data_IF_210006722159
#
_entry.id   IF_210006722159
#
_cell.length_a   1.000
_cell.length_b   1.000
_cell.length_c   1.000
_cell.angle_alpha   90.00
_cell.angle_beta   90.00
_cell.angle_gamma   90.00
#
_symmetry.space_group_name_H-M   'P 1'
#
loop_
_entity.id
_entity.type
_entity.pdbx_description
1 polymer ?
#
# COMPACT_ATOMS: atom_id res chain seq x y z
N UNK A 1 -40.27 26.90 70.31
CA UNK A 1 -41.08 27.69 68.80
C UNK A 1 -39.40 26.78 68.26
N UNK A 2 -38.31 27.68 67.84
CA UNK A 2 -36.92 27.27 67.56
C UNK A 2 -36.71 25.47 67.15
N UNK A 3 -36.82 24.73 68.46
CA UNK A 3 -36.55 23.74 68.35
C UNK A 3 -37.53 22.77 67.14
N UNK A 4 -38.91 23.00 67.51
CA UNK A 4 -40.30 22.51 66.72
C UNK A 4 -40.11 22.57 64.66
N UNK A 5 -39.24 23.74 64.63
CA UNK A 5 -39.19 24.19 63.67
C UNK A 5 -37.98 23.85 62.87
N UNK A 6 -36.83 23.13 63.92
CA UNK A 6 -35.61 22.52 63.51
C UNK A 6 -35.98 20.89 63.26
N UNK A 7 -36.82 20.32 64.19
CA UNK A 7 -37.11 18.67 63.78
C UNK A 7 -38.43 18.90 62.54
N UNK A 8 -39.25 19.82 62.40
CA UNK A 8 -39.61 20.32 60.72
C UNK A 8 -38.86 19.89 59.69
N UNK A 9 -37.73 21.09 60.12
CA UNK A 9 -36.77 21.13 58.64
C UNK A 9 -36.22 19.93 58.92
N UNK A 10 -35.44 19.01 59.30
CA UNK A 10 -34.96 17.79 59.48
C UNK A 10 -35.70 17.15 59.00
N UNK A 11 -36.80 17.30 59.48
CA UNK A 11 -37.54 15.92 58.62
C UNK A 11 -38.04 15.58 57.42
N UNK A 12 -38.11 17.44 56.93
CA UNK A 12 -38.67 17.70 55.29
C UNK A 12 -37.26 17.67 54.97
N UNK A 13 -35.88 17.80 55.29
CA UNK A 13 -34.96 17.14 54.74
C UNK A 13 -34.59 15.80 54.35
N UNK A 14 -35.04 15.03 55.61
CA UNK A 14 -35.07 13.72 55.86
C UNK A 14 -35.92 12.88 54.27
N UNK A 15 -36.83 13.59 54.10
CA UNK A 15 -37.66 13.38 53.33
C UNK A 15 -37.51 13.60 52.11
N UNK A 16 -37.13 14.63 51.73
CA UNK A 16 -36.17 14.98 50.52
C UNK A 16 -35.26 14.23 50.04
N UNK A 17 -34.82 13.56 50.98
CA UNK A 17 -33.25 12.74 50.74
C UNK A 17 -33.40 11.39 50.22
N UNK A 18 -34.59 10.86 50.92
CA UNK A 18 -35.35 9.57 51.12
C UNK A 18 -35.95 9.42 49.15
N UNK A 19 -36.47 10.56 49.29
CA UNK A 19 -37.64 10.63 47.90
C UNK A 19 -36.50 11.12 46.67
N UNK A 20 -35.22 11.48 47.39
CA UNK A 20 -33.91 11.57 45.80
C UNK A 20 -33.57 10.31 45.66
N UNK A 21 -33.19 9.47 46.61
CA UNK A 21 -32.57 8.37 46.81
C UNK A 21 -33.87 6.93 46.06
N UNK A 22 -34.79 7.50 46.29
CA UNK A 22 -35.83 6.28 45.56
C UNK A 22 -36.07 6.43 44.06
N UNK A 23 -35.47 7.80 43.58
CA UNK A 23 -35.63 7.79 41.65
C UNK A 23 -34.46 7.19 41.35
N UNK A 24 -35.04 6.19 40.59
CA UNK A 24 -34.20 5.29 39.77
C UNK A 24 -34.10 5.89 38.13
N UNK A 25 -32.56 6.02 37.59
CA UNK A 25 -32.67 5.94 36.58
C UNK A 25 -31.93 4.52 35.80
N UNK A 26 -32.08 4.21 35.20
CA UNK A 26 -31.90 3.25 34.13
C UNK A 26 -31.15 3.36 32.98
N UNK A 27 -29.88 3.59 32.54
CA UNK A 27 -29.66 3.35 31.34
C UNK A 27 -29.92 2.32 30.29
N UNK A 28 -29.50 2.14 29.32
CA UNK A 28 -30.13 0.83 28.43
C UNK A 28 -29.14 0.42 28.01
N UNK A 29 -28.55 -0.54 27.47
CA UNK A 29 -27.24 -1.16 26.94
C UNK A 29 -25.80 -0.22 27.77
N UNK A 30 -25.11 -0.32 27.45
CA UNK A 30 -24.25 0.54 28.07
C UNK A 30 -24.08 1.74 28.20
N UNK A 31 -23.08 1.88 29.46
CA UNK A 31 -23.25 2.93 29.84
C UNK A 31 -22.13 4.41 29.21
N UNK A 32 -21.00 3.46 28.21
CA UNK A 32 -20.07 4.39 27.66
C UNK A 32 -19.86 3.11 26.29
N UNK A 33 -20.39 3.78 25.42
CA UNK A 33 -20.28 3.66 23.95
C UNK A 33 -19.35 4.17 22.80
N UNK A 34 -18.39 3.34 22.56
CA UNK A 34 -17.94 4.13 21.31
C UNK A 34 -18.39 4.23 19.74
N UNK A 35 -18.20 4.47 18.96
CA UNK A 35 -18.44 5.09 18.05
C UNK A 35 -17.72 6.08 16.79
N UNK A 36 -18.03 4.72 15.52
CA UNK A 36 -16.41 5.85 14.83
C UNK A 36 -16.90 6.92 14.50
N UNK A 37 -15.98 7.71 13.80
CA UNK A 37 -16.11 9.29 13.09
C UNK A 37 -16.67 9.48 11.78
N UNK A 38 -18.13 10.24 11.72
CA UNK A 38 -18.91 10.33 11.00
C UNK A 38 -19.57 9.21 10.76
N UNK A 39 -19.92 8.19 11.38
CA UNK A 39 -20.88 7.36 11.84
C UNK A 39 -22.17 7.80 12.62
N UNK A 40 -23.08 7.57 11.83
CA UNK A 40 -24.55 8.28 12.80
C UNK A 40 -24.69 7.24 14.41
N UNK A 41 -25.12 8.27 15.09
CA UNK A 41 -25.43 7.79 16.46
C UNK A 41 -26.65 7.20 16.71
N UNK A 42 -27.17 6.36 17.29
CA UNK A 42 -28.43 5.85 17.37
C UNK A 42 -28.45 5.18 19.30
N UNK A 43 -29.25 6.50 19.78
CA UNK A 43 -29.19 6.17 20.77
C UNK A 43 -30.73 5.41 21.87
N UNK A 44 -29.80 4.29 22.74
CA UNK A 44 -30.68 3.27 23.33
C UNK A 44 -31.59 3.84 24.48
N UNK A 45 -31.73 5.09 24.95
CA UNK A 45 -32.74 5.23 25.98
C UNK A 45 -32.44 4.95 27.40
N UNK A 46 -32.86 4.91 27.63
CA UNK A 46 -33.06 5.10 29.65
C UNK A 46 -34.75 5.23 29.91
N UNK A 47 -34.60 4.30 30.92
CA UNK A 47 -36.05 4.16 32.16
C UNK A 47 -35.27 4.95 33.45
N UNK A 48 -36.52 5.46 33.83
CA UNK A 48 -37.05 6.12 35.43
C UNK A 48 -37.87 5.20 36.29
N UNK A 49 -38.04 5.30 37.48
CA UNK A 49 -39.05 4.94 38.17
C UNK A 49 -38.65 5.86 40.28
N UNK A 50 -39.93 5.79 40.37
CA UNK A 50 -40.18 6.19 41.68
C UNK A 50 -41.12 5.41 42.88
N UNK A 51 -40.43 4.57 43.54
CA UNK A 51 -41.00 3.79 44.17
C UNK A 51 -41.29 2.59 43.18
N UNK A 52 -40.97 2.37 42.14
CA UNK A 52 -41.37 1.04 41.30
C UNK A 52 -42.13 1.49 40.29
N UNK A 53 -42.66 2.89 40.35
CA UNK A 53 -43.80 3.42 39.73
C UNK A 53 -43.11 4.17 38.62
N UNK A 54 -42.96 4.18 37.25
CA UNK A 54 -42.31 4.57 36.08
C UNK A 54 -42.61 6.06 36.12
N UNK A 55 -41.89 7.11 35.92
CA UNK A 55 -41.40 8.38 35.78
C UNK A 55 -40.76 8.85 34.25
N UNK A 56 -41.36 9.98 33.43
CA UNK A 56 -40.60 10.49 32.35
C UNK A 56 -39.94 11.02 32.16
N UNK A 57 -38.66 10.80 31.56
CA UNK A 57 -37.42 11.08 31.20
C UNK A 57 -37.27 12.33 29.92
N UNK A 58 -36.65 13.27 30.36
CA UNK A 58 -36.52 14.30 29.30
C UNK A 58 -34.70 14.19 29.10
N UNK A 59 -34.50 13.78 27.83
CA UNK A 59 -33.38 13.59 27.31
C UNK A 59 -32.53 14.65 26.74
N UNK A 60 -31.43 15.02 26.61
CA UNK A 60 -30.50 16.31 25.89
C UNK A 60 -29.27 15.47 25.77
N UNK A 61 -28.73 15.61 24.33
CA UNK A 61 -26.89 15.46 24.42
C UNK A 61 -26.63 16.35 23.47
N UNK A 62 -25.41 16.18 23.42
CA UNK A 62 -24.56 17.26 22.75
C UNK A 62 -23.34 16.43 21.48
N UNK A 63 -23.94 15.76 21.45
CA UNK A 63 -23.30 15.01 19.94
C UNK A 63 -23.31 15.05 18.78
N UNK A 64 -21.64 15.46 18.84
CA UNK A 64 -21.02 15.87 17.31
C UNK A 64 -20.23 14.26 16.57
N UNK A 65 -21.30 13.59 16.33
CA UNK A 65 -20.27 12.39 15.04
C UNK A 65 -19.18 13.15 14.51
N UNK A 66 -19.13 14.27 13.74
CA UNK A 66 -18.36 14.75 12.88
C UNK A 66 -17.37 14.97 13.46
N UNK A 67 -17.30 15.08 14.75
CA UNK A 67 -15.75 15.50 15.86
C UNK A 67 -15.69 14.50 16.26
N UNK A 68 -14.13 13.94 16.71
CA UNK A 68 -13.49 12.88 17.43
C UNK A 68 -13.51 13.96 18.95
N UNK A 69 -13.82 13.14 19.98
CA UNK A 69 -14.16 13.79 21.38
C UNK A 69 -15.04 12.91 22.64
N UNK A 70 -15.07 13.39 23.83
CA UNK A 70 -16.30 12.11 24.46
C UNK A 70 -17.14 13.54 24.48
N UNK A 71 -18.57 12.94 23.96
CA UNK A 71 -19.79 13.66 24.37
C UNK A 71 -21.05 12.60 25.59
N UNK A 72 -21.84 12.82 25.25
CA UNK A 72 -22.62 13.18 26.32
C UNK A 72 -24.44 13.38 25.95
N UNK A 73 -24.97 11.89 26.25
CA UNK A 73 -26.39 12.15 26.79
C UNK A 73 -26.39 12.13 27.91
N UNK A 74 -27.54 13.24 28.40
CA UNK A 74 -28.00 13.66 29.63
C UNK A 74 -29.51 12.81 29.87
N UNK A 75 -29.71 12.42 30.86
CA UNK A 75 -31.10 11.87 31.22
C UNK A 75 -31.25 12.47 32.37
N UNK A 76 -32.94 13.07 32.84
CA UNK A 76 -33.10 13.66 33.71
C UNK A 76 -34.65 13.21 33.72
N UNK A 77 -34.87 12.95 34.69
CA UNK A 77 -35.92 12.78 35.54
C UNK A 77 -36.73 13.56 36.71
N UNK A 78 -38.06 14.04 36.85
CA UNK A 78 -38.66 14.37 38.07
C UNK A 78 -39.58 13.73 38.70
N UNK A 79 -39.63 13.41 39.75
CA UNK A 79 -40.87 12.88 40.57
C UNK A 79 -42.07 13.86 41.26
N UNK A 80 -42.94 13.69 41.18
CA UNK A 80 -44.17 14.42 41.56
C UNK A 80 -43.97 15.69 42.54
N UNK A 81 -43.17 15.04 43.32
CA UNK A 81 -42.37 16.45 44.24
C UNK A 81 -41.20 17.76 43.43
N UNK A 82 -41.46 17.58 42.56
CA UNK A 82 -40.43 18.36 41.58
C UNK A 82 -38.92 18.27 41.63
N UNK A 83 -38.78 16.95 42.66
CA UNK A 83 -37.37 16.33 42.94
C UNK A 83 -36.61 16.00 41.99
N UNK A 84 -35.76 16.11 41.12
CA UNK A 84 -35.16 15.53 40.36
C UNK A 84 -33.42 15.03 40.35
N UNK A 85 -33.21 14.16 39.25
CA UNK A 85 -32.37 13.14 39.37
C UNK A 85 -31.92 13.42 37.73
N UNK A 86 -30.30 13.28 38.02
CA UNK A 86 -29.82 12.94 36.82
C UNK A 86 -28.90 11.73 36.49
N UNK A 87 -28.61 11.26 35.08
CA UNK A 87 -27.36 10.52 34.64
C UNK A 87 -27.51 10.48 33.44
N UNK A 88 -25.91 9.99 33.34
CA UNK A 88 -25.44 10.17 31.71
C UNK A 88 -24.87 9.07 31.06
N UNK A 89 -25.12 8.73 30.07
CA UNK A 89 -24.07 8.10 28.82
C UNK A 89 -23.33 8.40 28.24
N UNK A 90 -22.04 7.79 28.20
CA UNK A 90 -21.10 8.83 27.44
C UNK A 90 -20.72 7.58 26.27
N UNK A 91 -20.23 9.19 25.58
CA UNK A 91 -20.37 8.41 24.14
C UNK A 91 -18.95 9.06 23.39
N UNK A 92 -17.95 8.30 23.20
CA UNK A 92 -16.72 8.54 22.47
C UNK A 92 -16.60 8.25 21.33
N UNK A 93 -16.39 9.61 20.19
CA UNK A 93 -16.48 9.63 18.63
C UNK A 93 -14.98 9.45 18.49
N UNK A 94 -14.30 8.45 18.14
CA UNK A 94 -12.41 8.02 17.58
C UNK A 94 -12.08 7.93 16.06
N UNK A 95 -11.63 8.20 15.71
CA UNK A 95 -10.96 8.33 14.50
C UNK A 95 -9.92 7.02 14.64
N UNK A 96 -10.10 6.07 13.91
CA UNK A 96 -9.41 4.88 14.51
C UNK A 96 -8.19 4.71 12.90
N UNK A 97 -8.51 5.28 11.80
CA UNK A 97 -7.77 5.05 10.58
C UNK A 97 -6.82 5.86 10.72
N UNK A 98 -5.26 5.13 10.67
CA UNK A 98 -3.97 5.72 10.53
C UNK A 98 -4.18 6.44 9.55
N UNK A 99 -2.69 7.89 9.04
CA UNK A 99 -2.75 8.65 8.13
C UNK A 99 -2.20 7.19 7.36
N UNK A 100 -1.68 7.80 5.96
CA UNK A 100 -0.96 7.33 4.91
C UNK A 100 0.09 8.39 4.81
N UNK A 101 1.60 7.75 4.63
CA UNK A 101 2.64 8.56 4.00
C UNK A 101 2.73 7.47 2.52
N UNK A 102 2.98 8.65 1.36
CA UNK A 102 3.61 7.87 0.26
C UNK A 102 4.72 8.59 0.08
N UNK A 103 5.88 7.77 -0.32
CA UNK A 103 6.83 8.46 -0.95
C UNK A 103 6.83 8.60 -2.16
N UNK A 104 7.72 10.16 -2.76
CA UNK A 104 8.21 10.68 -3.59
C UNK A 104 9.17 9.95 -4.89
N UNK A 105 9.20 8.93 -5.33
CA UNK A 105 9.90 8.19 -5.81
C UNK A 105 10.34 6.92 -5.25
N UNK A 106 11.38 6.10 -5.73
CA UNK A 106 11.24 5.08 -5.43
C UNK A 106 11.76 4.94 -3.62
N UNK A 107 11.16 3.91 -2.47
CA UNK A 107 11.53 3.74 -1.01
C UNK A 107 13.06 2.56 -1.20
N UNK A 108 13.63 2.26 -2.29
CA UNK A 108 14.87 1.77 -2.08
C UNK A 108 15.35 2.73 -3.30
N UNK A 109 16.55 3.04 -2.80
CA UNK A 109 17.13 3.97 -3.79
C UNK A 109 18.81 3.42 -3.40
N UNK A 110 19.36 3.60 -5.29
CA UNK A 110 20.73 3.18 -5.17
C UNK A 110 21.91 4.59 -5.43
N UNK A 111 22.34 4.60 -5.23
CA UNK A 111 23.81 5.97 -4.88
C UNK A 111 25.04 5.36 -5.28
N UNK A 112 25.72 5.59 -5.96
CA UNK A 112 27.13 5.53 -6.44
C UNK A 112 27.80 6.19 -5.32
N UNK A 113 28.77 5.58 -4.99
CA UNK A 113 29.67 6.23 -3.52
C UNK A 113 29.97 7.48 -4.40
N UNK A 114 30.20 8.63 -3.58
CA UNK A 114 30.75 9.79 -4.24
C UNK A 114 29.42 10.86 -4.56
N UNK A 115 28.30 10.58 -4.92
CA UNK A 115 27.51 11.21 -5.56
C UNK A 115 26.73 11.69 -4.59
N UNK A 116 26.01 12.74 -4.73
CA UNK A 116 24.75 13.70 -4.17
C UNK A 116 23.59 12.74 -3.54
N UNK A 117 23.30 12.74 -2.80
CA UNK A 117 21.98 12.12 -2.07
C UNK A 117 20.89 13.81 -2.33
N UNK A 118 20.09 13.25 -3.33
CA UNK A 118 18.43 14.38 -3.08
C UNK A 118 17.70 13.31 -2.21
N UNK A 119 16.90 13.55 -1.76
CA UNK A 119 15.57 13.18 -0.75
C UNK A 119 14.79 13.66 -2.26
N UNK A 120 13.76 12.93 -2.93
CA UNK A 120 12.65 12.78 -3.62
C UNK A 120 11.34 13.67 -2.71
N UNK A 121 11.22 13.46 -1.61
CA UNK A 121 10.50 14.27 -0.90
C UNK A 121 9.03 13.09 -0.33
N UNK A 122 8.13 13.31 -0.06
CA UNK A 122 7.12 12.10 0.33
C UNK A 122 5.25 13.22 0.50
N UNK A 123 4.69 12.71 0.84
CA UNK A 123 3.07 13.44 1.26
C UNK A 123 2.57 12.39 2.17
N UNK A 124 1.87 13.26 3.00
CA UNK A 124 1.00 12.58 3.86
C UNK A 124 -0.71 12.96 3.88
N UNK A 125 -1.38 12.35 4.14
CA UNK A 125 -2.28 12.10 4.11
C UNK A 125 -3.71 11.22 5.06
N UNK A 126 -4.22 12.09 5.84
CA UNK A 126 -5.22 11.70 6.74
C UNK A 126 -6.80 11.88 6.11
N UNK A 127 -7.64 10.55 6.75
CA UNK A 127 -9.05 10.89 6.41
C UNK A 127 -10.07 12.06 6.66
N UNK A 128 -9.65 12.51 7.79
CA UNK A 128 -10.00 13.66 8.85
C UNK A 128 -9.41 14.82 8.63
N UNK A 129 -7.61 14.86 9.46
CA UNK A 129 -7.11 15.83 8.80
C UNK A 129 -6.93 16.29 7.71
N UNK A 130 -7.00 15.26 6.45
CA UNK A 130 -6.62 16.20 5.30
C UNK A 130 -5.15 15.80 4.97
N UNK A 131 -4.44 17.05 4.31
CA UNK A 131 -3.15 16.44 4.07
C UNK A 131 -2.34 17.42 5.33
N UNK A 132 -1.50 16.12 5.92
CA UNK A 132 -1.02 16.43 6.96
C UNK A 132 0.83 16.27 6.92
N UNK A 133 0.98 16.89 5.46
CA UNK A 133 2.49 16.26 4.86
C UNK A 133 3.91 16.90 5.99
N UNK A 134 3.60 18.25 6.88
CA UNK A 134 3.95 19.30 7.32
C UNK A 134 3.95 18.43 8.87
N UNK A 135 3.49 17.70 9.26
CA UNK A 135 3.55 16.98 10.46
C UNK A 135 4.58 15.67 10.31
N UNK A 136 4.71 15.28 9.57
CA UNK A 136 6.10 14.08 8.80
C UNK A 136 7.01 14.71 9.47
N UNK A 137 7.57 13.52 10.71
CA UNK A 137 8.96 13.43 11.26
C UNK A 137 10.21 12.94 10.50
N UNK A 138 10.94 13.16 9.83
CA UNK A 138 11.59 12.51 8.95
C UNK A 138 13.35 12.10 10.16
N UNK A 139 13.39 11.05 10.06
CA UNK A 139 14.83 10.75 10.75
C UNK A 139 16.00 9.71 10.15
N UNK A 140 16.98 10.25 9.96
CA UNK A 140 18.14 9.06 9.54
C UNK A 140 18.95 9.66 8.61
N UNK A 141 19.70 9.01 8.26
CA UNK A 141 21.16 10.08 7.40
C UNK A 141 21.72 9.19 6.33
N UNK A 142 22.06 9.65 4.85
CA UNK A 142 22.76 9.41 3.89
C UNK A 142 24.16 9.80 4.23
N UNK A 143 25.25 8.60 4.07
CA UNK A 143 26.80 9.19 4.01
C UNK A 143 26.76 9.03 2.25
N UNK A 144 26.91 9.47 1.37
CA UNK A 144 27.37 9.31 0.20
C UNK A 144 27.97 8.80 -0.16
N UNK A 145 29.44 9.02 0.79
CA UNK A 145 30.67 8.78 0.44
C UNK A 145 31.23 7.43 1.02
N UNK A 146 30.40 6.40 1.93
CA UNK A 146 30.44 5.64 2.65
C UNK A 146 29.67 4.34 2.19
N UNK A 147 30.13 3.38 1.34
CA UNK A 147 28.92 2.00 1.25
C UNK A 147 28.52 1.43 2.17
N UNK A 148 27.28 1.25 2.01
CA UNK A 148 26.57 0.37 2.90
C UNK A 148 24.98 1.27 2.41
N UNK A 149 23.93 0.30 3.43
CA UNK A 149 22.32 0.56 3.48
C UNK A 149 22.17 1.56 4.06
N UNK A 150 21.42 2.77 4.39
CA UNK A 150 21.16 3.93 5.19
C UNK A 150 19.91 4.05 5.23
N UNK A 151 19.35 4.27 5.97
CA UNK A 151 17.75 4.07 6.77
C UNK A 151 16.96 5.60 7.06
N UNK A 152 16.53 5.95 6.21
CA UNK A 152 14.89 6.93 5.79
C UNK A 152 13.91 6.66 6.42
N UNK A 153 13.75 7.08 7.64
CA UNK A 153 12.33 6.98 8.53
C UNK A 153 11.22 7.89 8.42
N UNK A 154 10.16 8.34 7.80
CA UNK A 154 9.20 9.08 7.90
C UNK A 154 8.30 8.86 8.84
N UNK A 155 7.57 9.03 10.16
CA UNK A 155 6.74 8.84 10.86
C UNK A 155 5.88 10.08 10.91
N UNK A 156 4.61 10.01 10.65
CA UNK A 156 3.04 11.02 11.20
C UNK A 156 2.22 10.24 12.39
N UNK A 157 1.66 10.95 12.84
CA UNK A 157 0.13 10.81 13.40
C UNK A 157 -0.33 12.12 13.17
N UNK A 158 -1.92 11.62 13.20
CA UNK A 158 -2.94 12.16 12.78
C UNK A 158 -3.41 12.65 14.11
N UNK A 159 -4.77 13.84 14.20
CA UNK A 159 -5.08 14.82 15.54
C UNK A 159 -5.53 13.75 16.86
N UNK A 160 -6.08 12.12 16.49
CA UNK A 160 -6.54 10.95 17.25
C UNK A 160 -5.50 10.32 18.05
N UNK A 161 -4.22 10.55 16.99
CA UNK A 161 -2.74 9.87 17.71
C UNK A 161 -2.42 8.62 17.18
N UNK A 162 -3.30 8.01 15.90
CA UNK A 162 -3.21 7.18 14.83
C UNK A 162 -1.68 7.68 14.60
N UNK A 163 -0.95 6.58 14.25
CA UNK A 163 0.84 6.79 13.76
C UNK A 163 0.86 5.63 12.17
N UNK A 164 1.36 6.14 11.85
CA UNK A 164 2.31 5.30 10.72
C UNK A 164 3.79 5.88 10.65
N UNK A 165 4.04 4.88 9.90
CA UNK A 165 5.50 4.46 9.85
C UNK A 165 5.73 3.99 8.87
N UNK A 166 6.68 4.91 7.71
CA UNK A 166 7.33 4.45 6.65
C UNK A 166 9.24 4.72 6.36
N UNK A 167 9.59 3.45 5.57
CA UNK A 167 11.16 4.19 5.34
C UNK A 167 11.75 3.97 4.04
N UNK A 168 12.41 4.83 3.71
CA UNK A 168 13.31 4.96 2.28
C UNK A 168 14.37 3.91 2.96
N UNK A 169 15.33 2.90 1.86
CA UNK A 169 16.57 2.54 2.38
C UNK A 169 17.20 3.00 0.97
N UNK A 170 18.53 4.02 1.46
CA UNK A 170 19.18 4.23 0.35
C UNK A 170 20.62 3.20 0.53
N UNK A 171 21.06 2.57 -0.75
CA UNK A 171 22.13 1.35 -0.83
C UNK A 171 23.39 2.21 -1.38
N UNK A 172 24.11 2.80 -0.78
CA UNK A 172 25.53 2.92 -1.40
C UNK A 172 26.21 2.20 -1.92
N UNK A 173 26.70 1.67 -3.19
CA UNK A 173 27.35 0.98 -3.99
C UNK A 173 29.12 1.62 -4.10
N UNK A 174 29.44 1.09 -4.15
CA UNK A 174 30.99 1.18 -4.55
C UNK A 174 30.65 2.04 -6.48
N UNK A 175 31.34 3.09 -6.71
CA UNK A 175 31.83 3.47 -8.43
C UNK A 175 32.20 2.45 -8.83
N UNK A 176 32.86 1.42 -8.29
CA UNK A 176 33.61 0.51 -8.97
C UNK A 176 33.35 -1.19 -8.75
N UNK A 177 31.95 -1.14 -8.95
CA UNK A 177 31.06 -2.27 -8.78
C UNK A 177 32.33 -3.55 -9.43
N UNK A 178 32.33 -4.78 -8.76
CA UNK A 178 32.92 -5.87 -8.87
C UNK A 178 32.19 -7.19 -8.71
N UNK A 179 33.22 -7.80 -9.06
CA UNK A 179 32.58 -9.34 -8.89
C UNK A 179 33.15 -9.53 -7.40
N UNK A 180 32.46 -10.01 -6.28
CA UNK A 180 33.14 -10.46 -5.17
C UNK A 180 33.11 -11.61 -5.23
N UNK A 181 34.10 -11.91 -4.22
CA UNK A 181 34.34 -13.63 -4.10
C UNK A 181 33.29 -14.77 -3.43
N UNK A 182 32.56 -14.00 -2.34
CA UNK A 182 31.44 -14.09 -1.88
C UNK A 182 30.80 -14.63 -3.07
N UNK A 183 30.26 -14.06 -4.53
CA UNK A 183 29.37 -14.55 -5.31
C UNK A 183 29.69 -16.30 -6.00
N UNK A 184 30.87 -16.69 -5.52
CA UNK A 184 31.47 -18.16 -5.84
C UNK A 184 30.47 -19.12 -4.95
N UNK A 185 30.26 -18.98 -3.98
CA UNK A 185 29.66 -20.06 -3.01
C UNK A 185 28.15 -19.62 -2.58
N UNK A 186 27.26 -19.12 -4.35
CA UNK A 186 26.14 -18.94 -4.14
C UNK A 186 25.90 -19.41 -5.24
N UNK A 187 24.99 -20.45 -5.24
CA UNK A 187 24.44 -21.69 -6.85
C UNK A 187 23.87 -21.08 -7.82
N UNK A 188 24.96 -21.21 -8.89
CA UNK A 188 24.77 -20.53 -9.82
C UNK A 188 23.99 -21.42 -10.94
N UNK A 189 23.10 -22.22 -10.62
CA UNK A 189 22.13 -23.07 -11.35
C UNK A 189 21.18 -22.55 -12.46
N UNK A 190 21.13 -22.77 -13.61
CA UNK A 190 20.08 -22.26 -14.16
C UNK A 190 18.94 -22.70 -14.18
N UNK A 191 17.47 -21.80 -13.65
CA UNK A 191 16.57 -21.98 -13.49
C UNK A 191 15.57 -21.50 -14.38
N UNK A 192 14.26 -21.91 -14.92
CA UNK A 192 13.36 -21.32 -15.49
C UNK A 192 12.28 -20.90 -13.69
N UNK A 193 11.46 -19.38 -14.19
CA UNK A 193 10.81 -19.21 -13.19
C UNK A 193 8.88 -20.03 -13.97
N UNK A 194 8.55 -20.11 -12.57
CA UNK A 194 7.02 -20.96 -13.28
C UNK A 194 6.24 -20.50 -12.10
N UNK A 195 4.61 -20.94 -12.23
CA UNK A 195 3.96 -20.72 -11.06
C UNK A 195 2.89 -22.09 -11.49
N UNK A 196 2.26 -22.38 -10.28
CA UNK A 196 1.33 -23.28 -10.06
C UNK A 196 0.14 -23.35 -11.05
N UNK A 197 -0.18 -22.06 -11.48
CA UNK A 197 -1.37 -21.54 -12.55
C UNK A 197 -2.54 -21.91 -12.02
N UNK A 198 -3.08 -21.24 -10.53
CA UNK A 198 -4.41 -21.85 -10.37
C UNK A 198 -5.57 -20.97 -10.25
N UNK A 199 -6.36 -21.36 -10.39
CA UNK A 199 -7.49 -20.54 -11.41
C UNK A 199 -8.96 -20.97 -10.32
N UNK A 200 -8.59 -21.08 -9.45
CA UNK A 200 -9.33 -20.95 -7.80
C UNK A 200 -9.47 -19.50 -7.54
N UNK A 201 -8.43 -18.38 -7.59
CA UNK A 201 -8.09 -17.43 -6.99
C UNK A 201 -7.23 -17.72 -6.04
N UNK A 202 -6.76 -18.57 -5.39
CA UNK A 202 -5.92 -18.55 -4.32
C UNK A 202 -4.20 -18.28 -5.06
N UNK A 203 -3.58 -17.94 -3.94
CA UNK A 203 -2.20 -16.91 -4.40
C UNK A 203 -1.37 -18.44 -5.16
N UNK A 204 -0.94 -18.41 -5.82
CA UNK A 204 0.15 -19.56 -6.56
C UNK A 204 1.42 -19.70 -5.57
N UNK A 205 1.78 -21.07 -5.58
CA UNK A 205 2.90 -21.61 -5.59
C UNK A 205 3.76 -20.76 -7.06
N UNK A 206 5.20 -20.40 -6.47
CA UNK A 206 6.35 -20.34 -7.74
C UNK A 206 7.22 -21.19 -7.31
N UNK A 207 8.27 -21.10 -8.67
CA UNK A 207 9.59 -21.49 -8.87
C UNK A 207 10.14 -21.81 -7.83
N UNK A 208 10.54 -20.65 -6.44
CA UNK A 208 10.69 -20.90 -5.15
C UNK A 208 10.18 -20.33 -4.56
N UNK A 209 10.83 -20.63 -2.63
CA UNK A 209 10.05 -20.24 -1.71
C UNK A 209 10.60 -18.95 -1.46
N UNK A 210 9.11 -17.70 -1.51
CA UNK A 210 8.89 -16.40 -0.93
C UNK A 210 10.11 -15.83 0.12
N UNK A 211 10.11 -16.73 0.89
CA UNK A 211 11.46 -16.26 2.07
C UNK A 211 12.61 -16.30 1.76
N UNK A 212 13.00 -17.64 0.73
CA UNK A 212 14.52 -17.76 0.03
C UNK A 212 14.27 -16.35 -1.02
N UNK A 213 13.50 -15.95 -1.48
CA UNK A 213 13.99 -14.86 -2.70
C UNK A 213 13.49 -13.61 -2.28
N UNK A 214 13.00 -12.99 -1.04
CA UNK A 214 13.13 -12.00 -0.24
C UNK A 214 14.63 -11.85 0.25
N UNK A 215 15.27 -13.06 0.43
CA UNK A 215 17.13 -12.43 1.01
C UNK A 215 17.69 -11.79 -0.71
N UNK A 216 17.20 -11.83 -1.31
CA UNK A 216 18.23 -11.43 -2.70
C UNK A 216 16.90 -10.14 -3.50
N UNK A 217 16.51 -9.89 -2.33
CA UNK A 217 15.33 -8.77 -3.58
C UNK A 217 14.10 -9.19 -3.85
N UNK A 218 13.64 -10.04 -4.10
CA UNK A 218 13.06 -10.89 -5.04
C UNK A 218 11.74 -11.20 -4.75
N UNK A 219 10.99 -10.78 -5.47
CA UNK A 219 9.31 -10.93 -5.48
C UNK A 219 8.44 -11.40 -6.75
N UNK A 220 7.34 -11.97 -6.48
CA UNK A 220 6.79 -12.83 -7.61
C UNK A 220 5.20 -12.33 -7.04
N UNK A 221 4.38 -11.71 -5.89
CA UNK A 221 3.36 -11.26 -5.79
C UNK A 221 3.31 -10.45 -4.36
N UNK A 222 2.99 -9.77 -4.34
CA UNK A 222 2.47 -8.72 -3.31
C UNK A 222 2.21 -9.37 -2.08
N UNK A 223 1.35 -8.26 -1.25
CA UNK A 223 0.96 -8.85 0.01
C UNK A 223 -0.65 -9.51 -0.77
N UNK A 224 -1.28 -10.35 0.97
CA UNK A 224 -2.38 -10.87 0.69
C UNK A 224 -3.81 -10.04 0.73
N UNK A 225 -3.55 -9.25 0.08
CA UNK A 225 -4.73 -7.78 0.05
C UNK A 225 -5.43 -7.38 -1.97
N UNK A 226 -6.13 -7.17 -1.82
CA UNK A 226 -7.14 -6.89 -3.24
C UNK A 226 -6.28 -5.79 -4.03
N UNK A 227 -4.89 -6.16 -4.19
CA UNK A 227 -4.41 -5.23 -5.26
C UNK A 227 -3.86 -6.16 -6.35
N UNK A 228 -3.89 -5.76 -7.60
CA UNK A 228 -2.73 -5.72 -8.79
C UNK A 228 -2.27 -5.21 -9.25
N UNK A 229 -1.11 -5.70 -9.87
CA UNK A 229 0.60 -5.19 -10.42
C UNK A 229 0.41 -5.65 -11.83
N UNK A 230 0.33 -4.88 -12.40
CA UNK A 230 0.10 -4.85 -14.05
C UNK A 230 2.11 -4.55 -14.68
N UNK A 231 1.81 -5.46 -15.35
CA UNK A 231 3.06 -5.77 -15.67
C UNK A 231 3.46 -5.58 -16.93
N UNK A 232 4.67 -5.42 -18.25
CA UNK A 232 4.55 -5.52 -19.30
C UNK A 232 6.02 -5.86 -19.62
N UNK A 233 6.80 -7.01 -20.33
CA UNK A 233 7.80 -7.14 -20.49
C UNK A 233 8.11 -6.56 -22.27
N UNK A 234 8.77 -5.96 -22.87
CA UNK A 234 9.32 -5.38 -24.16
C UNK A 234 10.49 -5.23 -24.66
N UNK A 235 10.82 -6.06 -25.45
CA UNK A 235 11.66 -6.21 -26.67
C UNK A 235 12.06 -5.68 -27.89
N UNK A 236 10.86 -5.94 -28.40
CA UNK A 236 10.57 -5.26 -29.97
C UNK A 236 9.81 -3.94 -30.25
N UNK A 237 9.82 -3.36 -31.60
CA UNK A 237 9.42 -2.17 -31.68
C UNK A 237 7.56 -2.36 -32.51
N UNK A 238 7.23 -3.86 -32.55
CA UNK A 238 5.79 -3.62 -33.37
C UNK A 238 5.19 -4.26 -32.06
N UNK A 239 4.21 -3.54 -31.73
CA UNK A 239 3.36 -3.49 -30.53
C UNK A 239 2.45 -2.35 -30.02
N UNK A 240 1.90 -2.69 -29.34
CA UNK A 240 0.35 -1.93 -29.00
C UNK A 240 0.59 -1.20 -27.59
N UNK A 241 1.82 -0.92 -27.44
CA UNK A 241 2.11 -0.23 -26.39
C UNK A 241 1.46 1.17 -26.18
N UNK A 242 1.13 2.26 -27.34
CA UNK A 242 0.36 2.80 -27.06
C UNK A 242 -1.21 2.83 -26.90
N UNK A 243 -1.33 1.80 -27.19
CA UNK A 243 -3.29 1.67 -27.35
C UNK A 243 -3.35 0.96 -25.88
N UNK A 244 -2.35 0.17 -24.98
CA UNK A 244 -2.27 -0.04 -23.21
C UNK A 244 -2.07 1.13 -22.87
N UNK A 245 -1.62 2.06 -22.95
CA UNK A 245 -1.16 3.51 -22.74
C UNK A 245 -2.64 4.24 -22.49
N UNK A 246 -2.94 4.41 -23.56
CA UNK A 246 -4.61 4.74 -23.77
C UNK A 246 -5.49 4.33 -22.91
N UNK A 247 -5.65 3.07 -22.74
CA UNK A 247 -6.45 2.21 -21.90
C UNK A 247 -6.22 2.33 -20.24
N UNK A 248 -4.86 2.46 -19.58
CA UNK A 248 -4.32 2.66 -19.27
C UNK A 248 -4.69 3.98 -18.22
N UNK A 249 -4.41 4.73 -19.28
CA UNK A 249 -4.95 6.29 -19.09
C UNK A 249 -6.69 6.57 -19.13
N UNK A 250 -7.45 6.24 -19.54
CA UNK A 250 -8.49 6.04 -19.43
C UNK A 250 -9.32 5.60 -18.01
N UNK A 251 -8.53 4.41 -17.88
CA UNK A 251 -9.05 3.44 -16.77
C UNK A 251 -8.13 4.63 -15.28
N UNK A 252 -7.62 5.02 -15.24
CA UNK A 252 -6.87 5.86 -14.33
C UNK A 252 -5.78 4.47 -13.56
N UNK A 253 -4.96 3.88 -14.21
CA UNK A 253 -4.21 2.87 -13.56
C UNK A 253 -2.85 3.32 -14.07
N UNK A 254 -2.36 2.77 -13.32
CA UNK A 254 -0.32 2.62 -13.57
C UNK A 254 -0.14 1.69 -13.75
N UNK A 255 1.01 0.77 -14.78
CA UNK A 255 1.86 -0.21 -14.89
C UNK A 255 3.02 0.00 -14.82
N UNK A 256 3.97 -1.32 -14.54
CA UNK A 256 5.69 -1.28 -15.01
C UNK A 256 5.52 -1.99 -16.11
N UNK A 257 6.76 -0.87 -16.99
CA UNK A 257 7.22 -1.71 -18.29
C UNK A 257 8.71 -1.91 -17.95
N UNK A 258 8.75 -3.46 -18.30
CA UNK A 258 10.67 -3.74 -18.24
C UNK A 258 11.29 -3.77 -19.93
N UNK A 259 11.66 -3.10 -19.70
CA UNK A 259 12.34 -2.69 -21.59
C UNK A 259 13.64 -3.03 -21.52
N UNK A 260 13.84 -3.62 -22.88
CA UNK A 260 15.02 -3.69 -23.14
C UNK A 260 15.76 -2.59 -23.81
N UNK A 261 17.32 -2.55 -24.50
CA UNK A 261 17.82 -1.71 -24.87
C UNK A 261 17.17 -1.13 -26.05
N UNK A 262 16.86 -2.43 -27.18
CA UNK A 262 16.37 -2.04 -28.10
C UNK A 262 15.47 -1.28 -28.75
N UNK A 263 14.16 -1.86 -27.13
CA UNK A 263 12.64 -0.77 -27.21
C UNK A 263 13.22 0.77 -26.82
N UNK A 264 14.38 0.39 -26.36
CA UNK A 264 14.35 2.17 -25.51
C UNK A 264 14.79 3.45 -26.65
N UNK A 265 16.15 2.71 -26.73
CA UNK A 265 16.73 4.36 -28.31
C UNK A 265 15.47 4.27 -29.44
N UNK A 266 14.83 3.24 -29.65
CA UNK A 266 13.92 3.40 -31.04
C UNK A 266 12.29 3.78 -30.15
N UNK A 267 12.03 4.17 -29.05
CA UNK A 267 10.27 4.71 -28.48
C UNK A 267 10.96 5.92 -27.66
N UNK A 268 11.38 7.15 -27.99
CA UNK A 268 11.81 8.03 -27.34
C UNK A 268 10.36 8.58 -27.03
N UNK A 269 9.74 8.90 -27.99
CA UNK A 269 8.48 9.61 -27.37
C UNK A 269 7.65 9.02 -26.50
N UNK A 270 7.60 7.82 -26.72
CA UNK A 270 6.57 6.56 -25.60
C UNK A 270 6.92 6.32 -24.55
N UNK A 271 8.97 6.75 -24.21
CA UNK A 271 9.32 6.70 -23.07
C UNK A 271 9.15 7.82 -22.07
N UNK A 272 8.94 9.20 -23.27
CA UNK A 272 8.53 10.27 -22.18
C UNK A 272 7.22 10.24 -21.64
N UNK A 273 5.88 9.97 -22.82
CA UNK A 273 5.05 9.19 -22.11
C UNK A 273 4.57 8.27 -21.11
N UNK A 274 5.19 7.83 -20.95
CA UNK A 274 5.37 6.49 -20.00
C UNK A 274 5.39 7.33 -18.42
N UNK A 275 6.60 7.82 -18.50
CA UNK A 275 6.92 8.67 -17.55
C UNK A 275 6.40 9.98 -17.06
N UNK A 276 5.93 10.64 -17.55
CA UNK A 276 5.00 11.86 -17.82
C UNK A 276 3.02 10.92 -17.24
N UNK A 277 2.65 10.11 -17.58
CA UNK A 277 1.57 9.55 -16.99
C UNK A 277 1.67 8.87 -15.92
N UNK A 278 3.21 8.61 -15.36
CA UNK A 278 3.00 8.48 -13.79
C UNK A 278 3.29 6.94 -13.74
N UNK A 279 4.18 5.76 -15.02
CA UNK A 279 4.10 4.72 -15.03
C UNK A 279 5.85 4.42 -14.21
N UNK A 280 5.69 3.05 -14.20
CA UNK A 280 6.98 2.74 -13.73
C UNK A 280 7.73 1.93 -15.20
N UNK A 281 8.78 2.64 -15.07
CA UNK A 281 10.12 1.66 -16.23
C UNK A 281 10.83 0.99 -15.77
N UNK A 282 11.32 -0.45 -15.51
CA UNK A 282 12.50 -1.21 -15.17
C UNK A 282 12.75 -1.66 -16.27
N UNK A 283 13.77 -2.48 -15.89
CA UNK A 283 15.17 -2.95 -16.53
C UNK A 283 14.64 -4.53 -16.96
N UNK A 284 14.94 -4.56 -18.30
CA UNK A 284 14.83 -6.33 -18.66
C UNK A 284 15.89 -6.72 -19.59
N UNK A 285 17.50 -5.87 -19.29
CA UNK A 285 18.78 -6.15 -19.72
C UNK A 285 18.49 -5.80 -21.30
N UNK A 286 19.93 -5.57 -21.92
CA UNK A 286 20.07 -4.88 -23.13
C UNK A 286 19.61 -5.54 -24.03
N UNK A 287 20.27 -6.68 -24.37
CA UNK A 287 19.87 -7.91 -25.36
C UNK A 287 19.29 -9.13 -24.71
N UNK A 288 18.61 -8.91 -23.95
CA UNK A 288 17.81 -9.90 -23.27
C UNK A 288 18.68 -11.41 -23.19
N UNK A 289 19.64 -11.39 -22.63
CA UNK A 289 20.51 -12.62 -22.07
C UNK A 289 20.33 -13.16 -21.14
N UNK A 290 20.44 -14.99 -21.23
CA UNK A 290 20.61 -15.71 -20.21
C UNK A 290 21.37 -15.31 -19.26
N UNK A 291 21.31 -14.39 -17.71
CA UNK A 291 21.76 -13.24 -16.76
C UNK A 291 22.57 -14.65 -16.14
N UNK A 292 22.60 -15.83 -15.47
CA UNK A 292 23.00 -16.49 -14.85
C UNK A 292 24.13 -17.43 -15.67
N UNK A 293 24.24 -17.29 -17.09
CA UNK A 293 25.08 -17.92 -17.84
C UNK A 293 26.68 -16.47 -17.49
N UNK A 294 26.16 -15.37 -17.58
CA UNK A 294 26.89 -14.36 -17.40
C UNK A 294 27.38 -13.90 -15.67
N UNK A 295 26.73 -14.58 -15.22
CA UNK A 295 27.18 -14.52 -13.68
C UNK A 295 28.20 -14.94 -12.71
N UNK A 296 29.22 -15.03 -13.72
CA UNK A 296 30.29 -15.48 -13.24
C UNK A 296 31.39 -14.43 -13.17
N UNK A 297 32.88 -14.86 -12.85
CA UNK A 297 33.84 -13.77 -12.41
C UNK A 297 34.30 -13.39 -14.34
N UNK A 298 34.66 -14.77 -15.34
CA UNK A 298 34.70 -13.81 -16.42
C UNK A 298 34.19 -13.03 -17.40
N UNK A 299 32.85 -13.18 -16.60
CA UNK A 299 31.36 -13.00 -17.70
C UNK A 299 31.30 -11.44 -16.96
N UNK A 300 31.69 -11.11 -15.97
CA UNK A 300 31.46 -10.11 -14.81
C UNK A 300 30.88 -8.81 -15.64
N UNK A 301 31.64 -8.30 -16.22
CA UNK A 301 32.11 -7.13 -16.92
C UNK A 301 30.70 -7.25 -18.41
N UNK A 302 30.11 -8.06 -18.88
CA UNK A 302 29.04 -8.15 -19.59
C UNK A 302 27.62 -8.23 -18.92
N UNK A 303 27.85 -8.88 -17.44
CA UNK A 303 26.74 -9.04 -17.16
C UNK A 303 26.08 -7.11 -16.34
N UNK A 304 27.08 -6.89 -15.91
CA UNK A 304 26.75 -5.20 -15.74
C UNK A 304 26.50 -4.44 -16.77
N UNK A 305 27.01 -4.89 -17.75
CA UNK A 305 26.88 -4.33 -19.11
C UNK A 305 25.44 -4.39 -19.52
N UNK A 306 24.86 -5.59 -19.52
CA UNK A 306 23.69 -5.91 -19.61
C UNK A 306 22.68 -5.01 -18.80
N UNK A 307 22.82 -4.43 -17.54
CA UNK A 307 22.02 -3.26 -16.80
C UNK A 307 22.10 -2.46 -16.79
N UNK A 308 23.69 -1.62 -17.32
CA UNK A 308 23.89 -0.52 -17.24
C UNK A 308 23.58 0.12 -18.69
N UNK A 309 23.71 -0.68 -19.35
CA UNK A 309 23.67 0.43 -21.07
C UNK A 309 21.97 0.52 -20.84
N UNK A 310 21.06 -0.17 -20.22
CA UNK A 310 19.56 0.60 -20.47
C UNK A 310 19.12 1.48 -19.46
N UNK A 311 20.47 1.97 -18.34
CA UNK A 311 19.95 3.13 -17.54
C UNK A 311 20.54 3.97 -18.35
N UNK A 312 22.22 4.32 -18.70
CA UNK A 312 22.23 5.12 -19.42
C UNK A 312 21.54 5.67 -21.06
N UNK A 313 21.01 4.43 -22.25
CA UNK A 313 19.45 4.46 -22.73
C UNK A 313 18.47 5.86 -22.55
N UNK A 314 18.08 4.83 -21.19
CA UNK A 314 16.76 5.60 -20.43
C UNK A 314 16.86 7.27 -19.64
N UNK A 315 18.29 7.27 -19.47
CA UNK A 315 18.40 8.62 -18.90
C UNK A 315 18.40 9.58 -20.25
N UNK A 316 19.42 8.93 -21.16
CA UNK A 316 19.50 9.72 -22.65
C UNK A 316 18.21 10.22 -23.24
N UNK A 317 17.28 9.17 -23.02
CA UNK A 317 16.22 9.48 -23.90
C UNK A 317 14.78 10.18 -23.00
N UNK A 318 14.54 10.26 -21.85
CA UNK A 318 14.06 10.89 -20.89
C UNK A 318 14.35 11.90 -20.22
N UNK A 319 15.67 12.14 -19.81
CA UNK A 319 15.97 12.53 -18.40
C UNK A 319 15.86 12.73 -17.04
N UNK A 320 15.47 11.73 -16.83
CA UNK A 320 14.88 10.39 -15.87
C UNK A 320 15.97 9.23 -15.05
N UNK A 321 16.04 9.00 -14.14
CA UNK A 321 16.99 7.85 -13.74
C UNK A 321 15.82 6.74 -14.19
N UNK A 322 15.55 5.69 -14.48
CA UNK A 322 15.01 4.49 -14.44
C UNK A 322 14.89 3.69 -13.03
N UNK A 323 13.93 3.21 -13.04
CA UNK A 323 13.46 2.57 -11.95
C UNK A 323 13.93 1.70 -11.56
N UNK A 324 14.69 1.35 -10.31
CA UNK A 324 15.52 -0.06 -9.56
C UNK A 324 14.32 -1.05 -9.03
N UNK A 325 14.01 -1.30 -10.81
CA UNK A 325 13.23 -2.41 -10.56
C UNK A 325 13.40 -3.39 -11.57
N UNK A 326 13.76 -4.94 -11.82
CA UNK A 326 14.14 -5.67 -12.57
C UNK A 326 13.52 -7.13 -13.12
N UNK A 327 13.57 -7.29 -14.33
CA UNK A 327 12.92 -8.76 -14.60
C UNK A 327 14.23 -9.53 -15.39
N UNK A 328 14.05 -11.13 -14.73
CA UNK A 328 15.64 -11.64 -15.69
C UNK A 328 14.55 -12.14 -16.98
N UNK A 329 15.39 -12.31 -18.17
CA UNK A 329 14.46 -12.39 -19.34
C UNK A 329 14.37 -13.64 -19.32
N UNK A 330 13.26 -14.11 -19.95
CA UNK A 330 12.09 -15.61 -19.91
C UNK A 330 12.26 -16.19 -18.99
N UNK A 331 12.25 -15.07 -17.59
CA UNK A 331 12.16 -15.71 -16.57
C UNK A 331 13.10 -16.56 -15.97
N UNK A 332 14.49 -16.62 -16.60
CA UNK A 332 15.70 -17.53 -16.41
C UNK A 332 16.27 -16.85 -15.40
N UNK A 333 16.90 -17.52 -14.19
CA UNK A 333 17.66 -17.08 -12.91
C UNK A 333 18.15 -17.85 -12.41
N UNK A 334 18.69 -17.81 -11.84
CA UNK A 334 20.20 -18.62 -10.65
C UNK A 334 19.93 -17.29 -9.43
N UNK A 335 19.85 -17.96 -8.10
CA UNK A 335 20.64 -17.41 -6.56
C UNK A 335 21.53 -16.46 -6.97
N UNK A 336 22.65 -16.55 -7.80
CA UNK A 336 23.60 -15.55 -8.00
C UNK A 336 23.53 -14.84 -8.25
N UNK A 337 22.84 -15.10 -9.89
CA UNK A 337 22.33 -13.44 -11.06
C UNK A 337 21.69 -12.53 -10.11
N UNK A 338 20.26 -13.47 -9.04
CA UNK A 338 19.68 -12.16 -8.30
C UNK A 338 20.62 -11.81 -7.40
N UNK A 339 21.09 -12.36 -6.51
CA UNK A 339 22.31 -11.54 -5.96
C UNK A 339 22.98 -10.36 -6.07
N UNK A 340 23.60 -10.44 -7.34
CA UNK A 340 24.52 -9.80 -7.95
C UNK A 340 23.25 -8.64 -8.67
N UNK A 341 22.31 -8.88 -8.93
CA UNK A 341 21.09 -7.85 -9.63
C UNK A 341 20.84 -6.97 -8.26
N UNK A 342 20.63 -7.70 -7.17
CA UNK A 342 19.87 -7.36 -5.54
C UNK A 342 21.51 -6.15 -5.44
N UNK A 343 22.88 -6.62 -5.35
CA UNK A 343 23.60 -5.86 -4.96
C UNK A 343 24.05 -4.82 -5.73
N UNK A 344 23.90 -4.86 -7.22
CA UNK A 344 23.42 -3.34 -8.39
C UNK A 344 22.40 -2.66 -7.90
N UNK A 345 21.68 -3.03 -6.68
CA UNK A 345 20.61 -2.11 -5.90
C UNK A 345 19.21 -2.73 -6.62
N UNK A 346 18.47 -3.24 -7.67
CA UNK A 346 17.58 -3.25 -8.13
C UNK A 346 16.55 -4.66 -6.86
N UNK A 347 15.11 -4.42 -7.39
CA UNK A 347 14.84 -5.41 -7.11
C UNK A 347 14.38 -6.45 -8.18
N UNK A 348 14.15 -7.71 -8.04
CA UNK A 348 13.90 -8.18 -9.23
C UNK A 348 12.00 -8.90 -8.63
N UNK A 349 11.63 -8.87 -10.15
CA UNK A 349 10.01 -9.15 -9.82
C UNK A 349 9.63 -9.88 -11.28
N UNK A 350 9.83 -11.08 -10.66
CA UNK A 350 8.77 -11.99 -11.42
C UNK A 350 7.27 -12.05 -11.47
N UNK A 351 6.77 -13.22 -12.19
CA UNK A 351 5.20 -12.78 -11.87
C UNK A 351 4.50 -14.18 -11.06
N UNK A 352 2.72 -13.79 -10.87
CA UNK A 352 2.37 -14.68 -10.18
C UNK A 352 1.13 -15.05 -10.91
N UNK A 353 0.80 -14.53 -12.07
CA UNK A 353 -0.50 -14.28 -13.09
C UNK A 353 0.32 -14.19 -14.72
N UNK A 354 0.21 -15.23 -15.50
CA UNK A 354 0.50 -14.87 -16.89
C UNK A 354 -0.33 -15.86 -17.76
N UNK A 355 -0.27 -15.86 -19.07
CA UNK A 355 -1.15 -16.47 -19.48
C UNK A 355 -0.15 -16.91 -21.23
N UNK A 356 -0.39 -17.70 -22.06
CA UNK A 356 0.38 -17.49 -23.33
C UNK A 356 0.28 -16.34 -24.09
N UNK A 357 0.34 -15.45 -24.04
CA UNK A 357 0.19 -14.10 -24.79
C UNK A 357 1.16 -13.59 -25.52
N UNK A 358 2.65 -14.40 -25.79
CA UNK A 358 3.34 -14.12 -27.63
C UNK A 358 2.68 -14.73 -28.92
N UNK A 359 1.37 -15.52 -28.20
CA UNK A 359 0.66 -15.66 -29.90
C UNK A 359 -0.20 -14.70 -30.32
N UNK A 360 0.03 -13.93 -31.78
CA UNK A 360 -0.73 -12.93 -32.06
C UNK A 360 -2.12 -13.32 -32.37
N UNK A 361 -2.36 -14.57 -32.52
CA UNK A 361 -3.59 -15.24 -32.83
C UNK A 361 -4.65 -15.29 -31.79
N UNK A 362 -4.32 -14.50 -30.31
CA UNK A 362 -4.98 -14.41 -28.89
C UNK A 362 -6.14 -13.43 -29.08
N UNK A 363 -7.30 -13.79 -29.05
CA UNK A 363 -8.71 -13.02 -29.20
C UNK A 363 -8.90 -12.54 -28.14
N UNK A 364 -9.77 -11.43 -27.97
CA UNK A 364 -9.91 -10.49 -26.61
C UNK A 364 -10.30 -11.08 -25.64
N UNK A 365 -11.92 -11.83 -26.01
CA UNK A 365 -12.24 -13.14 -25.09
C UNK A 365 -11.63 -13.97 -24.67
N UNK A 366 -10.28 -14.30 -25.50
CA UNK A 366 -9.27 -15.70 -24.58
C UNK A 366 -8.56 -14.72 -23.83
N UNK A 367 -7.83 -13.66 -24.52
CA UNK A 367 -6.86 -13.09 -23.60
C UNK A 367 -7.90 -12.60 -22.10
N UNK A 368 -9.23 -12.04 -22.21
CA UNK A 368 -9.83 -11.62 -20.50
C UNK A 368 -10.25 -13.15 -20.20
N UNK A 369 -10.69 -14.27 -20.52
CA UNK A 369 -10.78 -15.06 -19.68
C UNK A 369 -9.47 -16.05 -18.90
N UNK A 370 -8.64 -15.67 -19.90
CA UNK A 370 -7.18 -15.97 -19.59
C UNK A 370 -6.87 -14.98 -18.28
N UNK A 371 -6.97 -13.85 -18.53
CA UNK A 371 -6.74 -13.04 -17.17
C UNK A 371 -7.56 -13.24 -15.95
N UNK A 372 -9.34 -13.24 -16.35
CA UNK A 372 -9.84 -14.05 -15.24
C UNK A 372 -9.81 -14.86 -14.65
N UNK A 373 -9.23 -16.02 -14.84
CA UNK A 373 -9.21 -17.06 -14.11
C UNK A 373 -7.74 -17.41 -13.36
N UNK A 374 -6.93 -16.19 -13.39
CA UNK A 374 -5.65 -16.24 -12.81
C UNK A 374 -5.73 -15.03 -11.76
N UNK A 375 -6.19 -14.09 -11.64
CA UNK A 375 -6.54 -12.89 -10.75
C UNK A 375 -6.56 -13.76 -9.10
N UNK A 376 -5.65 -12.75 -8.18
CA UNK A 376 -5.40 -13.12 -6.77
C UNK A 376 -5.28 -11.85 -5.59
N UNK A 377 -5.35 -11.95 -4.40
CA UNK A 377 -4.58 -10.87 -3.96
C UNK A 377 -3.04 -10.67 -4.06
N UNK A 378 -2.54 -9.63 -4.68
CA UNK A 378 -1.48 -9.27 -4.79
C UNK A 378 -0.63 -9.45 -6.24
N UNK A 379 -1.64 -10.40 -7.10
CA UNK A 379 -1.32 -10.49 -7.97
C UNK A 379 -0.18 -9.57 -9.06
N UNK A 380 0.77 -9.90 -9.67
CA UNK A 380 1.68 -9.54 -10.24
C UNK A 380 1.39 -10.33 -11.65
N UNK A 381 0.93 -9.30 -12.80
CA UNK A 381 1.00 -9.98 -14.39
C UNK A 381 2.09 -10.06 -15.27
N UNK A 382 2.26 -11.05 -15.81
CA UNK A 382 2.95 -11.18 -16.53
C UNK A 382 2.37 -10.22 -18.02
N UNK A 383 2.48 -9.45 -18.76
CA UNK A 383 1.81 -9.38 -20.58
C UNK A 383 3.00 -9.03 -20.95
N UNK A 384 2.68 -9.30 -22.76
CA UNK A 384 3.29 -8.55 -23.75
C UNK A 384 2.64 -8.20 -24.42
N UNK A 385 3.07 -6.53 -24.79
CA UNK A 385 1.84 -5.99 -25.90
C UNK A 385 1.80 -6.31 -27.25
N UNK A 386 2.45 -7.21 -27.50
CA UNK A 386 2.66 -7.90 -28.66
C UNK A 386 1.01 -8.27 -29.50
N UNK A 387 0.16 -8.25 -28.65
CA UNK A 387 -1.31 -8.97 -29.38
C UNK A 387 -1.85 -8.01 -28.57
N UNK A 388 -3.09 -7.96 -29.85
CA UNK A 388 -4.15 -7.19 -30.27
C UNK A 388 -5.22 -7.73 -28.95
N UNK A 389 -5.37 -8.94 -28.85
CA UNK A 389 -6.80 -9.30 -27.64
C UNK A 389 -6.08 -8.58 -26.71
N UNK A 390 -5.12 -8.63 -25.84
CA UNK A 390 -4.48 -8.62 -24.67
C UNK A 390 -5.05 -7.08 -24.62
N UNK A 391 -4.49 -5.76 -25.28
CA UNK A 391 -5.05 -4.76 -25.13
C UNK A 391 -6.36 -4.32 -25.22
N UNK A 392 -7.13 -4.66 -25.83
CA UNK A 392 -8.81 -5.29 -26.45
C UNK A 392 -9.07 -5.44 -25.04
N UNK A 393 -8.59 -6.44 -24.41
CA UNK A 393 -9.44 -7.23 -23.05
C UNK A 393 -9.22 -6.28 -21.88
N UNK A 394 -7.93 -5.05 -21.80
CA UNK A 394 -7.85 -4.94 -21.09
C UNK A 394 -8.29 -4.01 -19.99
N UNK A 395 -8.72 -3.18 -20.77
CA UNK A 395 -9.98 -2.14 -20.14
C UNK A 395 -11.18 -2.87 -19.41
N UNK A 396 -11.86 -3.86 -20.18
CA UNK A 396 -12.58 -4.74 -19.46
C UNK A 396 -12.04 -5.09 -18.38
N UNK A 397 -10.87 -5.59 -18.19
CA UNK A 397 -10.36 -6.15 -17.18
C UNK A 397 -10.35 -5.52 -15.80
N UNK A 398 -9.83 -4.74 -15.77
CA UNK A 398 -9.16 -3.40 -15.24
C UNK A 398 -10.88 -3.61 -14.44
N UNK A 399 -12.09 -2.86 -15.35
CA UNK A 399 -13.29 -2.36 -14.84
C UNK A 399 -13.94 -3.70 -14.13
N UNK A 400 -13.53 -5.07 -14.20
CA UNK A 400 -14.16 -5.94 -13.51
C UNK A 400 -13.72 -5.92 -12.21
N UNK A 401 -11.72 -5.95 -12.18
CA UNK A 401 -11.38 -6.25 -10.95
C UNK A 401 -11.71 -5.07 -10.03
N UNK A 402 -11.89 -3.86 -10.71
CA UNK A 402 -12.19 -2.79 -9.46
C UNK A 402 -13.78 -2.68 -9.06
N UNK A 403 -14.81 -4.00 -10.06
CA UNK A 403 -16.19 -3.84 -9.15
C UNK A 403 -16.10 -4.57 -8.33
N UNK A 404 -14.84 -5.48 -8.20
CA UNK A 404 -14.17 -6.82 -7.18
C UNK A 404 -13.88 -6.27 -6.23
N UNK A 405 -13.46 -5.04 -6.25
CA UNK A 405 -12.91 -4.00 -4.81
C UNK A 405 -11.14 -3.88 -4.86
N UNK A 406 -10.53 -4.85 -6.00
CA UNK A 406 -9.21 -4.29 -6.19
C UNK A 406 -8.85 -2.94 -6.84
N UNK A 407 -7.54 -2.99 -6.25
CA UNK A 407 -6.85 -1.79 -6.61
C UNK A 407 -5.60 -2.38 -7.63
N UNK A 408 -5.33 -1.30 -8.52
CA UNK A 408 -3.74 -1.28 -9.13
C UNK A 408 -2.26 -0.39 -8.25
N UNK A 409 -1.61 -0.96 -8.38
CA UNK A 409 -0.14 -0.17 -8.28
C UNK A 409 0.96 -1.07 -8.50
N UNK A 410 1.98 0.06 -8.40
CA UNK A 410 3.50 -0.79 -8.97
C UNK A 410 3.97 -1.27 -8.35
N UNK A 411 5.02 -2.51 -9.38
CA UNK A 411 5.45 -3.09 -8.22
C UNK A 411 7.08 -2.71 -7.22
N UNK A 412 7.00 -1.78 -7.49
CA UNK A 412 8.18 -1.20 -6.71
C UNK A 412 7.38 -0.91 -4.99
N UNK A 413 6.03 -0.70 -4.85
CA UNK A 413 5.53 -0.94 -3.50
C UNK A 413 5.21 -2.24 -2.85
N UNK A 414 5.97 -2.80 -3.77
CA UNK A 414 6.11 -4.08 -2.81
C UNK A 414 7.64 -4.77 -2.20
N UNK A 415 7.58 -5.27 -1.02
CA UNK A 415 8.54 -5.02 -0.21
C UNK A 415 9.02 -3.77 0.24
N UNK A 416 8.32 -2.69 0.53
CA UNK A 416 8.47 -1.87 1.53
C UNK A 416 8.10 -1.71 3.10
#
# INVERSE_FOLDING_TARGET
MKKKILICLLVIWGLWIASYLFIRIEIHEDKKVWIRLNEPYEEFGASASFFGKPLEIQMTDNINTKKSGTYYVCYKTRNFLGIARYKKRIVVVADEKKPQIVLKGASYMVLNQGSKYKEPGYHALDNIDGTITDKVKVSGTVNPDKIGKYRITYQVSDSSKNMTTVTRTVHVISSNFRYLNEYDNIDNTLRGWWTDNKKDHNRPLGGADINELKKYNTYFMGEDEKRIYLTFDEGSNDTYINEILDVLKEKNVKATFFLCHNYIIHNKEVLKRMVKEGHLVGNHTADHKKMPTLATRENFDEFKKQIQKNEEAFYKMTGKEMGKVYREPAGEWSYRSLKIVSDMGYRTYFWSADHYDFDYTVTKEKAYDEMMKRYHNGAIYLLHPKNKGNYEALGDFIDEMKSQGYTFGLVDEIGN
#
